data_IF_459025400921
#
_entry.id   IF_459025400921
#
_cell.length_a   1.000
_cell.length_b   1.000
_cell.length_c   1.000
_cell.angle_alpha   90.00
_cell.angle_beta   90.00
_cell.angle_gamma   90.00
#
_symmetry.space_group_name_H-M   'P 1'
#
loop_
_entity.id
_entity.type
_entity.pdbx_description
1 polymer ?
#
# COMPACT_ATOMS: atom_id res chain seq x y z
N UNK A 1 -22.13 -17.45 -18.89
CA UNK A 1 -22.41 -16.22 -18.42
C UNK A 1 -21.71 -15.27 -19.00
N UNK A 2 -21.99 -13.94 -19.89
CA UNK A 2 -21.02 -13.14 -20.70
C UNK A 2 -20.11 -12.07 -19.52
N UNK A 3 -18.92 -12.03 -19.31
CA UNK A 3 -18.50 -11.32 -18.41
C UNK A 3 -19.15 -9.66 -18.67
N UNK A 4 -20.02 -9.56 -17.92
CA UNK A 4 -19.80 -7.97 -17.81
C UNK A 4 -19.22 -6.81 -17.90
N UNK A 5 -19.17 -6.38 -18.77
CA UNK A 5 -17.92 -4.72 -19.49
C UNK A 5 -17.70 -3.93 -17.88
N UNK A 6 -16.70 -3.54 -17.87
CA UNK A 6 -16.73 -2.33 -16.50
C UNK A 6 -17.67 -1.35 -17.25
N UNK A 7 -18.21 -0.86 -16.25
CA UNK A 7 -19.47 -0.06 -16.38
C UNK A 7 -18.91 1.59 -17.65
N UNK A 8 -20.08 1.67 -18.16
CA UNK A 8 -19.62 2.68 -18.96
C UNK A 8 -19.55 4.36 -18.13
N UNK A 9 -18.61 3.83 -17.45
CA UNK A 9 -18.77 5.32 -16.80
C UNK A 9 -17.22 6.32 -17.11
N UNK A 10 -17.77 7.42 -17.61
CA UNK A 10 -16.70 8.62 -18.11
C UNK A 10 -15.60 8.60 -17.61
N UNK A 11 -14.24 8.47 -17.86
CA UNK A 11 -13.35 9.05 -17.34
C UNK A 11 -13.46 10.29 -16.74
N UNK A 12 -13.19 10.28 -15.10
CA UNK A 12 -13.26 11.14 -14.17
C UNK A 12 -11.89 12.77 -14.33
N UNK A 13 -10.65 11.60 -15.21
CA UNK A 13 -9.72 12.54 -14.88
C UNK A 13 -9.16 11.58 -16.75
N UNK A 14 -8.57 12.23 -17.54
CA UNK A 14 -7.37 11.95 -18.59
C UNK A 14 -5.95 12.31 -17.91
N UNK A 15 -5.28 11.35 -18.09
CA UNK A 15 -4.00 11.42 -17.58
C UNK A 15 -3.09 11.67 -19.02
N UNK A 16 -2.33 12.63 -19.73
CA UNK A 16 -1.40 12.48 -20.23
C UNK A 16 -0.11 12.58 -20.11
N UNK A 17 1.18 11.85 -20.50
CA UNK A 17 1.58 11.54 -19.74
C UNK A 17 2.93 10.22 -20.65
N UNK A 18 4.01 10.06 -20.01
CA UNK A 18 5.41 9.06 -20.45
C UNK A 18 5.27 8.11 -19.76
N UNK A 19 5.52 7.11 -20.56
CA UNK A 19 6.08 5.35 -19.60
C UNK A 19 7.24 5.74 -19.30
N UNK A 20 7.89 5.46 -17.96
CA UNK A 20 9.24 5.86 -17.19
C UNK A 20 9.16 6.96 -16.56
N UNK A 21 8.30 7.68 -16.28
CA UNK A 21 8.38 8.77 -15.54
C UNK A 21 8.15 8.69 -14.43
N UNK A 22 8.86 8.75 -12.82
CA UNK A 22 8.21 8.86 -11.69
C UNK A 22 6.92 9.65 -11.27
N UNK A 23 6.94 10.67 -11.68
CA UNK A 23 5.33 11.55 -11.41
C UNK A 23 4.36 11.15 -12.18
N UNK A 24 4.45 10.75 -13.66
CA UNK A 24 3.26 10.00 -14.40
C UNK A 24 3.33 8.43 -13.51
N UNK A 25 4.00 7.91 -13.18
CA UNK A 25 3.63 7.05 -12.14
C UNK A 25 2.93 7.03 -10.97
N UNK A 26 3.35 7.97 -10.33
CA UNK A 26 2.56 8.30 -9.14
C UNK A 26 1.40 8.57 -9.26
N UNK A 27 0.87 9.36 -9.90
CA UNK A 27 -0.71 10.16 -10.24
C UNK A 27 -1.19 8.75 -10.74
N UNK A 28 -0.61 8.19 -11.66
CA UNK A 28 -1.50 6.72 -12.56
C UNK A 28 -1.87 5.59 -11.12
N UNK A 29 -0.57 5.74 -10.26
CA UNK A 29 -0.66 4.45 -9.00
C UNK A 29 -1.82 5.02 -8.07
N UNK A 30 -1.74 6.39 -7.65
CA UNK A 30 -3.04 7.31 -6.75
C UNK A 30 -4.27 6.97 -7.54
N UNK A 31 -4.22 7.38 -8.44
CA UNK A 31 -6.04 7.42 -9.44
C UNK A 31 -6.71 5.40 -9.38
N UNK A 32 -5.51 5.03 -9.90
CA UNK A 32 -5.75 3.25 -9.72
C UNK A 32 -6.06 2.51 -8.67
N UNK A 33 -5.60 2.99 -7.87
CA UNK A 33 -5.30 2.89 -6.34
C UNK A 33 -6.40 3.18 -5.59
N UNK A 34 -7.25 4.35 -5.84
CA UNK A 34 -8.46 4.91 -5.08
C UNK A 34 -9.68 4.90 -6.22
N UNK A 35 -9.69 3.33 -7.24
CA UNK A 35 -10.92 3.17 -7.87
C UNK A 35 -11.05 4.04 -8.56
N UNK A 36 -10.36 5.38 -9.10
CA UNK A 36 -10.84 6.25 -9.83
C UNK A 36 -10.68 6.46 -10.82
N UNK A 37 -12.30 6.20 -11.91
CA UNK A 37 -12.04 5.73 -13.29
C UNK A 37 -11.10 7.65 -14.12
N UNK A 38 -9.93 6.87 -14.78
CA UNK A 38 -9.40 7.65 -15.66
C UNK A 38 -9.03 7.34 -16.74
N UNK A 39 -8.76 7.80 -18.07
CA UNK A 39 -7.96 7.50 -19.42
C UNK A 39 -6.13 7.65 -19.01
N UNK A 40 -5.28 6.85 -19.33
CA UNK A 40 -4.35 7.49 -19.91
C UNK A 40 -3.69 7.29 -21.19
N UNK A 41 -3.43 8.37 -21.62
CA UNK A 41 -3.19 8.49 -22.77
C UNK A 41 -0.97 8.77 -22.39
N UNK A 42 -0.63 7.79 -23.09
CA UNK A 42 1.39 7.34 -23.19
C UNK A 42 0.95 8.35 -24.79
N UNK A 43 1.99 9.28 -24.31
CA UNK A 43 3.10 10.43 -25.34
C UNK A 43 4.02 9.65 -25.67
N UNK A 44 4.59 9.61 -26.67
CA UNK A 44 5.64 8.68 -27.72
C UNK A 44 6.59 9.35 -28.90
N UNK A 45 5.96 10.79 -28.64
CA UNK A 45 6.64 11.49 -29.88
C UNK A 45 6.42 12.96 -29.50
N UNK A 46 7.29 13.79 -29.67
CA UNK A 46 7.12 15.14 -29.58
C UNK A 46 6.31 15.68 -30.34
N UNK A 47 5.21 15.32 -31.14
CA UNK A 47 4.27 15.98 -32.14
C UNK A 47 3.12 15.40 -31.21
N UNK A 48 2.97 14.03 -30.52
CA UNK A 48 1.82 14.37 -29.59
C UNK A 48 1.96 15.11 -28.26
N UNK A 49 3.16 15.65 -27.89
CA UNK A 49 3.28 16.23 -27.32
C UNK A 49 2.79 17.71 -27.33
N UNK A 50 3.35 18.50 -28.51
CA UNK A 50 3.12 19.68 -29.59
C UNK A 50 1.66 19.41 -29.31
N UNK A 51 0.81 18.48 -29.87
CA UNK A 51 -0.93 18.28 -30.09
C UNK A 51 -1.64 18.49 -28.68
N UNK A 52 -0.71 18.32 -27.34
CA UNK A 52 -1.45 18.83 -25.64
C UNK A 52 -1.07 20.41 -25.45
N UNK A 53 0.29 20.79 -26.21
CA UNK A 53 0.31 22.13 -25.63
C UNK A 53 2.01 22.23 -25.09
N UNK A 54 2.45 21.45 -25.37
CA UNK A 54 3.78 21.11 -24.80
C UNK A 54 5.03 20.69 -25.62
N UNK A 55 6.29 21.26 -25.53
CA UNK A 55 7.47 21.40 -26.44
C UNK A 55 7.76 19.91 -26.72
N UNK A 56 7.62 18.83 -25.56
CA UNK A 56 8.76 17.73 -26.23
C UNK A 56 7.58 16.38 -25.24
N UNK A 57 8.21 15.27 -25.22
CA UNK A 57 7.84 14.27 -24.51
C UNK A 57 8.43 14.11 -23.36
N UNK A 58 9.76 15.10 -23.09
CA UNK A 58 10.64 14.99 -21.79
C UNK A 58 10.21 16.49 -21.44
N UNK A 59 9.22 17.33 -21.89
CA UNK A 59 8.43 18.20 -21.14
C UNK A 59 8.42 18.21 -19.72
N UNK A 60 9.26 19.33 -18.42
CA UNK A 60 8.44 19.23 -16.81
C UNK A 60 7.30 19.55 -16.88
N UNK A 61 6.40 19.97 -17.67
CA UNK A 61 4.89 19.92 -17.17
C UNK A 61 4.11 18.51 -17.24
N UNK A 62 4.73 17.37 -17.77
CA UNK A 62 4.23 16.36 -17.97
C UNK A 62 4.76 15.56 -16.40
N UNK A 63 3.21 14.96 -15.31
CA UNK A 63 2.04 14.47 -16.36
C UNK A 63 1.00 15.76 -16.39
N UNK A 64 -0.04 15.89 -17.53
CA UNK A 64 -0.54 16.57 -17.60
C UNK A 64 -2.28 15.79 -17.23
N UNK A 65 -3.00 16.54 -16.28
CA UNK A 65 -4.45 15.90 -15.73
C UNK A 65 -5.45 16.59 -16.14
N UNK A 66 -6.58 16.27 -17.09
CA UNK A 66 -7.77 17.24 -17.57
C UNK A 66 -8.62 16.27 -17.46
N UNK A 67 -9.41 17.10 -16.54
CA UNK A 67 -11.00 16.89 -15.32
C UNK A 67 -11.64 16.88 -15.96
N UNK A 68 -12.61 16.16 -15.79
CA UNK A 68 -14.31 15.89 -16.89
C UNK A 68 -15.06 17.16 -16.98
N UNK A 69 -14.57 18.66 -16.17
CA UNK A 69 -15.03 19.60 -15.41
C UNK A 69 -14.22 20.77 -16.57
N UNK A 70 -13.08 19.89 -17.42
CA UNK A 70 -12.53 21.07 -18.52
C UNK A 70 -10.78 21.41 -17.59
N UNK A 71 -10.92 21.16 -16.25
CA UNK A 71 -9.69 21.69 -15.99
C UNK A 71 -8.52 20.91 -16.09
N UNK A 72 -7.37 21.64 -16.29
CA UNK A 72 -6.03 21.35 -16.45
C UNK A 72 -5.53 21.72 -15.97
N UNK A 73 -4.50 20.62 -15.15
CA UNK A 73 -3.59 20.86 -14.35
C UNK A 73 -2.08 20.19 -14.33
N UNK A 74 -0.65 20.80 -14.72
CA UNK A 74 0.03 20.41 -15.41
C UNK A 74 1.00 19.79 -13.88
N UNK A 75 1.63 18.98 -14.15
CA UNK A 75 2.21 18.47 -12.96
C UNK A 75 2.28 18.08 -12.15
N UNK A 76 0.62 17.95 -11.61
CA UNK A 76 0.08 17.96 -10.40
C UNK A 76 0.50 17.15 -9.49
N UNK A 77 0.79 17.39 -8.06
CA UNK A 77 0.75 16.93 -7.04
C UNK A 77 -0.52 15.99 -6.36
N UNK A 78 0.11 14.92 -6.23
CA UNK A 78 -1.70 13.86 -5.46
C UNK A 78 -1.80 14.74 -4.32
N UNK A 79 -1.78 15.79 -3.90
CA UNK A 79 -2.70 16.77 -3.18
C UNK A 79 -3.63 17.50 -3.77
N UNK A 80 -3.44 18.53 -5.22
CA UNK A 80 -3.95 18.86 -6.02
C UNK A 80 -4.69 18.00 -7.15
N UNK A 81 -4.80 16.60 -6.98
CA UNK A 81 -5.73 15.45 -7.45
C UNK A 81 -6.26 15.30 -6.91
N UNK A 82 -6.17 15.12 -5.36
CA UNK A 82 -7.41 14.67 -4.48
C UNK A 82 -7.94 16.10 -4.01
N UNK A 83 -7.55 17.33 -4.22
CA UNK A 83 -8.24 18.83 -3.78
C UNK A 83 -9.02 18.83 -5.02
N UNK A 84 -9.05 18.47 -6.05
CA UNK A 84 -9.56 18.41 -7.51
C UNK A 84 -10.91 17.38 -7.96
N UNK A 85 -10.57 15.96 -6.94
CA UNK A 85 -11.40 14.84 -6.42
C UNK A 85 -12.38 15.31 -5.97
N UNK A 86 -12.29 16.39 -4.94
CA UNK A 86 -12.93 16.92 -3.57
C UNK A 86 -12.60 16.00 -2.46
N UNK A 87 -11.80 15.50 -2.67
CA UNK A 87 -11.75 14.42 -1.30
C UNK A 87 -10.68 15.37 -0.14
N UNK A 88 -9.88 16.40 -0.43
CA UNK A 88 -9.31 17.22 0.63
C UNK A 88 -10.41 17.84 1.50
N UNK A 89 -10.85 17.31 2.61
CA UNK A 89 -11.69 17.97 3.69
C UNK A 89 -10.72 18.09 4.91
N UNK A 90 -11.46 18.92 5.77
CA UNK A 90 -10.96 18.99 7.14
C UNK A 90 -11.74 18.05 8.03
N UNK A 91 -11.26 17.95 9.35
CA UNK A 91 -12.10 16.97 10.04
C UNK A 91 -13.41 17.71 10.10
N UNK A 92 -14.75 17.18 10.36
CA UNK A 92 -15.23 17.29 10.73
C UNK A 92 -16.33 17.88 12.26
N UNK A 93 -15.29 17.23 13.10
CA UNK A 93 -15.50 17.50 14.45
C UNK A 93 -14.03 17.52 15.12
N UNK A 94 -14.40 18.27 16.13
CA UNK A 94 -13.50 19.05 17.15
C UNK A 94 -12.60 17.63 17.64
N UNK A 95 -13.52 16.84 18.24
CA UNK A 95 -12.90 15.19 18.62
C UNK A 95 -13.63 14.09 18.45
N UNK A 96 -13.18 12.78 18.56
CA UNK A 96 -13.65 11.78 17.49
C UNK A 96 -13.60 10.82 18.75
N UNK A 97 -14.02 9.90 19.00
CA UNK A 97 -14.20 8.74 20.07
C UNK A 97 -12.84 7.84 19.38
N UNK A 98 -12.89 7.51 17.91
CA UNK A 98 -11.21 6.77 17.78
C UNK A 98 -11.20 7.33 16.29
N UNK A 99 -9.73 8.01 16.65
CA UNK A 99 -8.71 7.92 15.49
C UNK A 99 -7.75 6.73 15.03
N UNK A 100 -8.08 6.35 13.32
CA UNK A 100 -7.26 5.21 12.78
C UNK A 100 -6.54 6.17 11.71
N UNK A 101 -5.05 5.36 11.61
CA UNK A 101 -4.17 5.63 11.28
C UNK A 101 -3.59 4.61 10.16
N UNK A 102 -4.12 4.85 9.09
CA UNK A 102 -3.41 3.73 8.04
C UNK A 102 -5.25 3.17 7.11
N UNK A 103 -5.42 3.08 6.18
CA UNK A 103 -7.10 2.77 5.32
C UNK A 103 -6.44 1.39 4.87
N UNK A 104 -5.52 1.19 5.21
CA UNK A 104 -5.15 -0.77 5.16
C UNK A 104 -6.41 -1.45 5.44
N UNK A 105 -6.09 -2.96 4.79
CA UNK A 105 -7.64 -3.94 5.33
C UNK A 105 -7.59 -3.64 7.27
N UNK A 106 -6.46 -3.84 7.94
CA UNK A 106 -7.10 -3.64 9.19
C UNK A 106 -7.62 -2.22 9.73
N UNK A 107 -7.62 -1.18 9.29
CA UNK A 107 -7.76 0.20 9.13
C UNK A 107 -9.26 0.41 9.08
N UNK A 108 -9.43 -0.24 7.76
CA UNK A 108 -10.79 -0.26 6.72
C UNK A 108 -11.88 -1.16 7.75
N UNK A 109 -11.30 -2.19 7.78
CA UNK A 109 -12.21 -3.37 9.13
C UNK A 109 -12.59 -2.67 10.52
N UNK A 110 -11.48 -1.55 11.39
CA UNK A 110 -11.63 -0.79 12.21
C UNK A 110 -12.70 0.01 11.72
N UNK A 111 -12.78 0.88 10.72
CA UNK A 111 -13.39 2.08 10.27
C UNK A 111 -14.80 1.18 10.33
N UNK A 112 -14.95 -0.08 9.14
CA UNK A 112 -16.66 -0.15 9.50
C UNK A 112 -17.53 -0.65 10.69
N UNK A 113 -16.18 -1.17 11.42
CA UNK A 113 -16.77 -1.90 13.01
C UNK A 113 -17.36 -0.95 13.77
N UNK A 114 -16.37 0.61 14.06
CA UNK A 114 -16.17 1.21 15.02
C UNK A 114 -17.77 2.32 14.55
N UNK A 115 -17.40 2.62 12.91
CA UNK A 115 -18.87 3.64 12.64
C UNK A 115 -20.14 2.97 12.70
N UNK A 116 -20.44 1.39 12.69
CA UNK A 116 -21.34 0.13 12.93
C UNK A 116 -21.60 0.80 14.00
N UNK A 117 -21.16 0.30 14.84
CA UNK A 117 -21.08 0.30 16.57
C UNK A 117 -21.76 1.67 17.11
N UNK A 118 -21.58 2.67 16.36
CA UNK A 118 -22.04 4.47 16.64
C UNK A 118 -20.85 5.31 17.03
N UNK A 119 -19.67 4.80 17.17
CA UNK A 119 -18.43 5.75 17.33
C UNK A 119 -17.77 6.62 16.35
N UNK A 120 -17.85 8.20 16.72
CA UNK A 120 -16.93 8.60 15.79
C UNK A 120 -16.21 8.54 15.36
N UNK A 121 -15.83 8.42 14.41
CA UNK A 121 -14.39 7.47 13.71
C UNK A 121 -13.71 8.51 12.92
N UNK A 122 -12.66 8.57 12.61
CA UNK A 122 -12.28 9.37 11.79
C UNK A 122 -10.79 8.20 11.43
N UNK A 123 -10.36 7.87 9.79
CA UNK A 123 -9.59 7.63 9.28
C UNK A 123 -8.54 8.32 8.57
N UNK A 124 -7.28 8.51 8.75
CA UNK A 124 -6.22 9.19 7.95
C UNK A 124 -5.68 7.92 7.46
N UNK A 125 -5.32 8.86 6.02
CA UNK A 125 -4.36 7.71 5.14
C UNK A 125 -3.20 8.79 4.45
N UNK A 126 -2.16 8.26 4.51
CA UNK A 126 -1.19 9.21 3.41
C UNK A 126 -1.28 9.24 2.04
N UNK A 127 -2.03 8.04 1.40
CA UNK A 127 -1.64 7.85 0.07
C UNK A 127 -3.00 7.43 -0.56
N UNK A 128 -3.27 5.92 -0.65
CA UNK A 128 -4.60 5.31 -1.25
C UNK A 128 -5.02 4.52 -0.08
N UNK A 129 -6.25 4.41 -0.40
CA UNK A 129 -7.29 3.00 0.32
C UNK A 129 -6.96 2.34 -0.01
N UNK A 130 -7.11 1.02 0.89
CA UNK A 130 -6.64 -0.29 0.48
C UNK A 130 -4.64 -0.75 1.01
N UNK A 131 -4.34 -0.08 1.10
CA UNK A 131 -2.96 0.30 1.46
C UNK A 131 -1.92 -0.95 0.39
N UNK A 132 -1.06 -1.48 1.00
CA UNK A 132 -0.04 -3.09 0.20
C UNK A 132 -1.61 -3.58 -0.78
N UNK A 133 -2.44 -4.32 0.34
CA UNK A 133 -3.46 -4.86 -0.33
C UNK A 133 -4.23 -4.70 -2.18
N UNK A 134 -4.48 -3.03 -1.52
CA UNK A 134 -4.61 -2.23 -2.64
C UNK A 134 -4.14 -2.20 -3.88
N UNK A 135 -3.30 -2.87 -4.20
CA UNK A 135 -1.79 -2.83 -5.23
C UNK A 135 -1.88 -4.52 -6.14
N UNK A 136 -3.06 -5.33 -5.12
CA UNK A 136 -2.57 -6.35 -5.71
C UNK A 136 -4.14 -6.77 -6.77
N UNK A 137 -3.05 -7.14 -7.85
CA UNK A 137 -4.12 -7.43 -8.94
C UNK A 137 -4.95 -8.45 -8.24
N UNK A 138 -5.19 -9.62 -7.73
CA UNK A 138 -6.01 -10.67 -7.25
C UNK A 138 -5.66 -10.90 -6.10
N UNK A 139 -6.74 -11.04 -5.14
CA UNK A 139 -6.63 -11.78 -3.90
C UNK A 139 -7.71 -13.15 -4.15
N UNK A 140 -7.06 -14.00 -4.16
CA UNK A 140 -8.04 -15.49 -4.14
C UNK A 140 -8.53 -16.03 -3.35
N UNK A 141 -7.21 -15.55 -1.73
CA UNK A 141 -7.51 -16.77 -0.39
C UNK A 141 -7.80 -15.75 0.72
N UNK A 142 -8.84 -14.97 0.33
CA UNK A 142 -10.00 -14.08 0.87
C UNK A 142 -11.15 -14.61 1.03
N UNK A 143 -11.83 -15.00 2.21
CA UNK A 143 -13.52 -15.44 2.27
C UNK A 143 -14.11 -14.50 1.46
N UNK A 144 -15.13 -15.25 1.11
CA UNK A 144 -16.47 -15.19 0.13
C UNK A 144 -16.28 -14.87 -1.26
N UNK A 145 -14.88 -14.99 -1.96
CA UNK A 145 -14.65 -14.55 -3.33
C UNK A 145 -13.92 -15.54 -3.98
N UNK A 146 -15.06 -16.89 -4.38
CA UNK A 146 -14.41 -18.17 -5.10
C UNK A 146 -13.71 -17.70 -6.30
N UNK A 147 -14.07 -16.40 -6.88
CA UNK A 147 -13.19 -16.08 -8.11
C UNK A 147 -12.19 -15.42 -8.17
N UNK A 148 -11.73 -14.97 -6.67
CA UNK A 148 -11.28 -13.84 -5.97
C UNK A 148 -11.75 -12.60 -6.45
N UNK A 149 -11.23 -11.55 -6.04
CA UNK A 149 -11.30 -10.03 -5.61
C UNK A 149 -9.48 -9.36 -6.12
N UNK A 150 -9.80 -8.32 -6.94
CA UNK A 150 -9.07 -7.11 -7.24
C UNK A 150 -8.35 -6.45 -5.62
N UNK A 151 -7.33 -6.16 -5.44
CA UNK A 151 -7.32 -5.26 -3.70
C UNK A 151 -8.20 -4.14 -4.26
N UNK A 152 -7.54 -3.18 -5.10
CA UNK A 152 -8.62 -2.04 -5.35
C UNK A 152 -9.82 -2.10 -4.93
N UNK A 153 -10.56 -2.94 -5.41
CA UNK A 153 -12.71 -3.28 -5.57
C UNK A 153 -12.96 -3.81 -4.48
N UNK A 154 -11.82 -4.75 -3.34
CA UNK A 154 -11.73 -5.08 -1.94
C UNK A 154 -11.81 -3.72 -1.18
N UNK A 155 -10.99 -2.65 -1.38
CA UNK A 155 -10.79 -1.98 -0.86
C UNK A 155 -11.71 -0.52 -0.89
N UNK A 156 -12.22 -0.27 -2.19
CA UNK A 156 -13.24 0.32 -2.32
C UNK A 156 -14.39 0.15 -1.68
N UNK A 157 -14.76 -1.22 -1.80
CA UNK A 157 -16.16 -2.00 -1.48
C UNK A 157 -16.23 -1.55 0.45
N UNK A 158 -14.38 -2.11 1.26
CA UNK A 158 -14.51 -1.47 2.14
C UNK A 158 -14.98 0.11 2.83
N UNK A 159 -14.21 0.98 2.05
CA UNK A 159 -14.74 2.08 1.92
C UNK A 159 -15.83 2.77 2.12
N UNK A 160 -16.85 2.40 1.23
CA UNK A 160 -17.96 2.60 0.94
C UNK A 160 -19.01 2.30 1.92
N UNK A 161 -18.42 1.05 2.47
CA UNK A 161 -18.96 0.85 3.58
C UNK A 161 -18.71 1.11 5.06
N UNK A 162 -17.42 1.67 5.01
CA UNK A 162 -17.20 2.58 6.74
C UNK A 162 -17.91 3.80 6.30
N UNK A 163 -17.65 4.72 5.48
CA UNK A 163 -18.77 6.24 4.69
C UNK A 163 -20.05 5.85 5.60
N UNK A 164 -20.80 4.97 4.77
CA UNK A 164 -22.09 4.59 4.81
C UNK A 164 -22.27 4.76 6.05
N UNK A 165 -21.60 4.12 6.80
CA UNK A 165 -21.73 3.82 8.32
C UNK A 165 -21.52 5.36 9.79
N UNK A 166 -21.17 6.19 8.46
CA UNK A 166 -20.46 7.31 9.30
C UNK A 166 -19.11 7.62 9.58
N UNK A 167 -17.94 6.61 8.94
CA UNK A 167 -16.40 6.60 9.27
C UNK A 167 -16.24 8.12 8.70
N UNK A 168 -15.62 9.14 8.26
CA UNK A 168 -14.59 10.18 7.83
C UNK A 168 -13.45 9.54 7.54
N UNK A 169 -13.16 10.15 6.31
CA UNK A 169 -11.94 9.13 5.68
C UNK A 169 -10.93 10.56 5.07
N UNK A 170 -9.66 10.99 5.82
CA UNK A 170 -9.51 11.74 5.39
C UNK A 170 -7.99 11.41 4.51
N UNK A 171 -8.01 11.44 3.10
CA UNK A 171 -7.10 11.09 2.00
C UNK A 171 -5.70 11.61 1.75
N UNK A 172 -4.57 11.38 1.15
CA UNK A 172 -3.48 11.99 1.03
C UNK A 172 -2.98 12.90 2.43
N UNK A 173 -3.32 12.45 3.49
CA UNK A 173 -2.70 13.26 4.58
C UNK A 173 -2.11 12.02 5.69
N UNK A 174 -1.26 13.01 5.68
CA UNK A 174 -0.01 12.16 6.80
C UNK A 174 0.50 12.50 8.17
N UNK A 175 0.25 11.30 9.01
CA UNK A 175 0.57 11.57 10.40
C UNK A 175 1.99 11.90 10.34
N UNK A 176 2.35 12.97 11.03
CA UNK A 176 3.84 13.29 11.17
C UNK A 176 4.04 13.41 13.06
N UNK A 177 3.34 13.54 13.86
CA UNK A 177 3.36 13.47 15.16
C UNK A 177 2.55 13.19 16.03
N UNK A 178 2.42 12.73 16.87
CA UNK A 178 1.41 12.27 18.27
C UNK A 178 1.77 12.69 19.33
N UNK A 179 0.61 13.56 20.18
CA UNK A 179 0.42 13.31 21.78
C UNK A 179 -0.18 12.63 22.25
N UNK A 180 -0.22 12.37 23.69
CA UNK A 180 -1.16 11.67 24.46
C UNK A 180 -1.06 12.59 25.84
N UNK A 181 -2.30 13.48 25.68
CA UNK A 181 -2.35 14.27 26.91
C UNK A 181 -3.56 14.26 27.40
N UNK A 182 -4.07 14.15 28.83
CA UNK A 182 -4.94 14.31 29.47
C UNK A 182 -6.77 13.76 28.90
N UNK A 183 -6.24 12.26 28.69
CA UNK A 183 -6.89 11.26 28.38
C UNK A 183 -7.32 10.75 27.19
N UNK A 184 -6.35 11.82 26.06
CA UNK A 184 -6.61 12.08 24.99
C UNK A 184 -5.40 11.83 24.12
N UNK A 185 -5.51 11.19 22.58
CA UNK A 185 -4.54 11.01 21.39
C UNK A 185 -5.18 12.33 20.49
N UNK A 186 -3.90 12.97 20.39
CA UNK A 186 -3.72 14.00 19.43
C UNK A 186 -2.95 14.09 18.30
N UNK A 187 -2.74 13.41 17.06
CA UNK A 187 -2.23 13.52 15.92
C UNK A 187 -2.66 14.90 15.22
N UNK A 188 -1.24 15.03 14.61
CA UNK A 188 -0.92 16.14 13.58
C UNK A 188 -0.47 15.95 12.37
N UNK A 189 -1.12 16.05 11.41
CA UNK A 189 -0.78 15.55 10.25
C UNK A 189 0.15 17.24 9.65
N UNK A 190 0.71 16.09 7.89
CA UNK A 190 1.82 17.04 7.67
C UNK A 190 1.43 18.62 7.41
N UNK A 191 0.15 18.49 6.94
CA UNK A 191 -0.38 20.33 6.67
C UNK A 191 -1.12 21.04 7.63
N UNK A 192 -0.21 20.76 9.21
CA UNK A 192 -0.44 21.38 10.54
C UNK A 192 -2.14 21.14 11.01
N UNK A 193 -3.00 20.20 10.47
CA UNK A 193 -4.28 19.92 10.72
C UNK A 193 -4.25 18.88 11.96
N UNK A 194 -4.92 19.36 12.92
CA UNK A 194 -5.05 18.80 14.41
C UNK A 194 -5.80 17.48 14.10
N UNK A 195 -6.29 16.35 15.19
CA UNK A 195 -7.33 15.67 15.07
C UNK A 195 -6.77 14.82 16.47
N UNK A 196 -7.96 15.28 16.91
CA UNK A 196 -8.32 14.69 18.45
C UNK A 196 -9.11 13.70 18.98
N UNK A 197 -8.42 12.47 19.49
CA UNK A 197 -9.53 11.43 19.45
C UNK A 197 -9.24 11.12 20.76
N UNK A 198 -10.19 10.00 21.73
CA UNK A 198 -10.11 9.21 23.13
C UNK A 198 -9.76 7.86 23.02
N UNK A 199 -9.21 7.31 21.84
CA UNK A 199 -8.71 6.48 21.42
C UNK A 199 -8.10 5.95 20.26
N UNK A 200 -7.00 5.60 20.02
CA UNK A 200 -6.24 5.86 18.76
C UNK A 200 -5.93 4.24 17.86
N UNK A 201 -6.15 4.01 16.76
CA UNK A 201 -5.38 2.14 16.49
C UNK A 201 -4.59 2.88 14.89
N UNK A 202 -3.20 2.29 15.47
CA UNK A 202 -2.45 2.41 14.52
C UNK A 202 -2.49 1.30 13.63
N UNK A 203 -3.04 1.51 12.32
CA UNK A 203 -2.96 0.17 11.27
C UNK A 203 -2.18 0.98 10.14
N UNK A 204 -1.37 1.18 10.38
CA UNK A 204 -0.33 1.81 9.18
C UNK A 204 0.49 0.81 8.38
N UNK A 205 0.75 -0.74 8.82
CA UNK A 205 1.10 -1.39 7.99
C UNK A 205 3.06 -1.64 8.07
N UNK A 206 2.84 -1.89 6.77
CA UNK A 206 4.49 -1.58 6.59
C UNK A 206 5.04 -1.09 5.31
N UNK A 207 6.02 -0.74 5.20
CA UNK A 207 6.48 0.50 4.02
C UNK A 207 7.49 -1.01 3.15
N UNK A 208 7.06 -1.00 1.91
CA UNK A 208 8.29 -2.49 1.21
C UNK A 208 9.68 -1.82 1.39
N UNK A 209 10.60 -2.45 1.95
CA UNK A 209 11.74 -3.11 1.85
C UNK A 209 12.54 -2.55 0.50
N UNK A 210 13.61 -1.85 0.37
CA UNK A 210 14.09 -1.38 -0.68
C UNK A 210 15.91 -2.80 -1.16
N UNK A 211 16.26 -2.64 -2.14
CA UNK A 211 16.74 -3.13 -2.98
C UNK A 211 18.50 -2.90 -2.36
N UNK A 212 18.21 -1.24 -2.11
CA UNK A 212 19.51 -0.77 -1.53
C UNK A 212 20.38 -0.39 -2.61
N UNK A 213 20.44 -0.74 -3.78
CA UNK A 213 21.74 -0.81 -5.14
C UNK A 213 21.77 0.64 -5.05
N UNK A 214 23.15 0.81 -5.50
CA UNK A 214 23.51 2.23 -6.13
C UNK A 214 22.66 2.61 -7.83
N UNK A 215 21.92 3.97 -7.71
CA UNK A 215 21.40 4.58 -8.41
C UNK A 215 19.60 4.10 -8.39
N UNK A 216 19.03 3.12 -7.30
CA UNK A 216 17.94 2.85 -7.67
C UNK A 216 16.67 4.06 -7.21
N UNK A 217 16.99 5.56 -6.41
CA UNK A 217 15.77 6.22 -6.51
C UNK A 217 15.94 6.59 -7.82
N UNK A 218 16.51 6.51 -8.62
CA UNK A 218 16.80 7.41 -9.99
C UNK A 218 15.64 6.34 -10.85
N UNK A 219 15.67 5.13 -10.90
CA UNK A 219 15.06 4.83 -11.50
C UNK A 219 13.72 4.45 -11.15
N UNK A 220 12.93 4.55 -9.36
CA UNK A 220 12.14 4.58 -8.78
C UNK A 220 10.96 5.19 -9.36
N UNK A 221 9.76 4.45 -10.01
CA UNK A 221 8.97 4.46 -10.99
C UNK A 221 9.70 4.96 -12.62
N UNK A 222 10.85 4.96 -12.54
CA UNK A 222 11.19 4.66 -14.32
C UNK A 222 11.69 3.23 -14.16
N UNK A 223 10.92 2.24 -14.02
CA UNK A 223 11.57 0.81 -14.46
C UNK A 223 11.42 0.09 -13.35
N UNK A 224 11.85 0.84 -11.96
CA UNK A 224 11.69 0.07 -10.66
C UNK A 224 10.54 0.49 -10.18
N UNK A 225 9.71 -0.82 -10.02
CA UNK A 225 8.25 -0.27 -9.03
C UNK A 225 8.84 -1.19 -7.90
N UNK A 226 7.96 -0.97 -6.79
CA UNK A 226 7.54 -1.99 -5.54
C UNK A 226 6.37 -1.92 -5.24
N UNK A 227 5.81 -3.51 -5.05
CA UNK A 227 4.82 -4.59 -4.98
C UNK A 227 4.38 -5.04 -6.29
N UNK A 228 2.97 -5.56 -6.20
CA UNK A 228 2.20 -6.13 -7.65
C UNK A 228 1.95 -5.87 -8.92
N UNK A 229 2.59 -4.43 -8.76
CA UNK A 229 2.33 -3.44 -10.44
C UNK A 229 1.31 -3.59 -10.63
N UNK A 230 0.07 -3.52 -10.73
CA UNK A 230 -1.12 -4.00 -11.28
C UNK A 230 -1.38 -2.82 -11.94
N UNK A 231 -0.99 -1.99 -12.21
CA UNK A 231 -1.34 -0.38 -12.93
C UNK A 231 -0.46 -0.35 -13.84
N UNK A 232 0.28 -1.38 -13.39
CA UNK A 232 1.33 -0.91 -14.82
C UNK A 232 1.29 -2.43 -15.94
N UNK A 233 0.54 -3.29 -15.52
CA UNK A 233 0.78 -4.73 -15.97
C UNK A 233 -0.04 -4.51 -17.61
N UNK A 234 -0.72 -3.78 -17.87
CA UNK A 234 -1.47 -3.20 -19.90
C UNK A 234 -0.22 -2.49 -20.42
N UNK A 235 0.92 -2.05 -19.40
CA UNK A 235 2.32 -1.39 -19.76
C UNK A 235 3.20 -2.43 -20.62
N UNK A 236 2.76 -3.28 -20.13
CA UNK A 236 4.08 -4.78 -19.87
C UNK A 236 4.15 -5.29 -21.31
N UNK A 237 2.79 -5.34 -22.69
CA UNK A 237 2.70 -6.19 -23.39
C UNK A 237 4.12 -5.49 -24.23
N UNK A 238 4.28 -6.87 -24.58
CA UNK A 238 5.75 -7.00 -25.50
C UNK A 238 6.59 -6.99 -25.18
N UNK A 239 6.67 -6.59 -23.08
CA UNK A 239 8.36 -6.30 -23.09
C UNK A 239 8.79 -7.52 -21.54
N UNK A 240 10.09 -7.94 -21.72
CA UNK A 240 10.23 -8.43 -20.63
C UNK A 240 10.32 -8.00 -19.48
N UNK A 241 9.84 -8.52 -18.59
CA UNK A 241 8.91 -8.22 -16.44
C UNK A 241 9.84 -9.05 -16.30
N UNK A 242 10.75 -8.55 -15.11
CA UNK A 242 11.67 -8.95 -13.74
C UNK A 242 10.48 -9.12 -12.94
N UNK A 243 10.63 -9.74 -11.59
CA UNK A 243 9.95 -9.93 -10.80
C UNK A 243 11.13 -10.40 -9.36
N UNK A 244 11.36 -9.39 -8.32
CA UNK A 244 12.04 -10.07 -7.60
C UNK A 244 11.36 -10.48 -5.88
N UNK A 245 11.62 -11.45 -5.61
CA UNK A 245 10.58 -11.87 -3.96
C UNK A 245 10.64 -13.33 -3.86
N UNK A 246 10.74 -13.88 -2.73
CA UNK A 246 10.00 -15.70 -2.79
C UNK A 246 8.82 -15.54 -2.06
N UNK A 247 8.38 -14.58 -1.87
CA UNK A 247 6.76 -14.40 -0.56
C UNK A 247 5.48 -14.87 -2.28
N UNK A 248 4.45 -14.81 -1.51
CA UNK A 248 2.98 -15.01 -2.13
C UNK A 248 2.87 -13.44 -3.36
N UNK A 249 3.61 -12.48 -2.74
CA UNK A 249 3.08 -11.10 -3.25
C UNK A 249 3.82 -11.32 -4.79
N UNK A 250 5.38 -11.56 -4.71
CA UNK A 250 5.70 -12.32 -5.89
C UNK A 250 5.31 -13.01 -6.57
N UNK A 251 4.77 -14.32 -6.15
CA UNK A 251 4.00 -15.28 -7.21
C UNK A 251 3.12 -14.52 -7.70
N UNK A 252 2.17 -14.01 -7.14
CA UNK A 252 1.04 -13.44 -7.71
C UNK A 252 1.53 -12.09 -8.68
N UNK A 253 2.33 -11.54 -8.36
CA UNK A 253 2.79 -10.53 -9.71
C UNK A 253 3.03 -10.84 -10.92
N UNK A 254 3.88 -12.15 -10.74
CA UNK A 254 4.56 -13.25 -11.74
C UNK A 254 3.56 -13.34 -12.20
N UNK A 255 2.40 -14.10 -11.58
CA UNK A 255 1.66 -14.57 -12.37
C UNK A 255 0.73 -13.50 -13.27
N UNK A 256 0.60 -12.34 -12.53
CA UNK A 256 -0.28 -11.65 -13.18
C UNK A 256 0.01 -10.76 -14.20
N UNK A 257 2.01 -10.58 -14.29
CA UNK A 257 2.27 -10.26 -15.93
C UNK A 257 2.89 -11.29 -16.69
N UNK A 258 2.42 -13.12 -16.59
CA UNK A 258 2.65 -13.95 -17.23
C UNK A 258 0.93 -13.52 -18.31
N UNK A 259 0.17 -12.80 -18.01
CA UNK A 259 -0.86 -13.17 -18.69
C UNK A 259 -0.43 -11.79 -19.72
N UNK A 260 0.13 -11.12 -19.42
CA UNK A 260 0.47 -9.70 -20.69
C UNK A 260 1.82 -9.59 -21.17
N UNK A 261 3.07 -10.16 -20.35
CA UNK A 261 3.95 -10.18 -20.83
C UNK A 261 4.72 -11.49 -22.06
N UNK A 262 5.51 -11.18 -22.82
CA UNK A 262 5.93 -12.24 -23.88
C UNK A 262 6.75 -13.37 -22.66
N UNK A 263 7.36 -12.90 -21.43
CA UNK A 263 8.32 -13.00 -20.50
C UNK A 263 8.57 -12.75 -19.37
N UNK A 264 8.76 -13.40 -18.53
CA UNK A 264 8.53 -12.97 -17.02
C UNK A 264 9.81 -13.93 -16.52
N UNK A 265 10.59 -13.17 -16.03
CA UNK A 265 11.64 -13.91 -14.96
C UNK A 265 11.39 -13.20 -13.44
N UNK A 266 11.58 -14.47 -12.77
CA UNK A 266 11.00 -14.44 -11.45
C UNK A 266 12.40 -14.55 -10.82
N UNK A 267 12.90 -13.68 -9.87
CA UNK A 267 14.16 -13.85 -9.43
C UNK A 267 14.20 -14.44 -7.54
N UNK A 268 14.67 -15.24 -6.90
CA UNK A 268 14.39 -15.20 -5.51
C UNK A 268 15.80 -16.11 -5.21
N UNK A 269 16.12 -15.61 -3.65
CA UNK A 269 17.38 -15.90 -2.71
C UNK A 269 17.58 -17.14 -2.71
N UNK A 270 16.63 -17.54 -2.22
CA UNK A 270 16.07 -19.15 -1.89
C UNK A 270 16.43 -20.13 -3.46
N UNK A 271 16.68 -21.12 -2.83
CA UNK A 271 16.65 -22.22 -3.64
C UNK A 271 15.12 -23.23 -3.98
N UNK A 272 14.47 -22.66 -3.45
CA UNK A 272 12.85 -23.10 -3.89
C UNK A 272 11.73 -21.75 -3.49
N UNK A 273 10.40 -22.04 -4.02
CA UNK A 273 9.38 -21.20 -3.62
C UNK A 273 8.34 -22.11 -2.94
N UNK A 274 8.91 -23.18 -2.04
CA UNK A 274 8.09 -23.97 -1.30
C UNK A 274 8.05 -23.81 0.33
N UNK A 275 8.99 -23.00 0.97
CA UNK A 275 8.96 -22.73 1.72
C UNK A 275 8.19 -21.38 2.27
N UNK A 276 8.04 -20.60 0.99
CA UNK A 276 7.36 -19.06 1.70
C UNK A 276 6.32 -18.92 0.56
N UNK A 277 5.95 -19.71 -0.20
CA UNK A 277 4.29 -19.74 -1.55
C UNK A 277 3.46 -20.65 -1.36
N UNK A 278 2.30 -20.04 -1.52
CA UNK A 278 1.12 -21.28 -1.19
C UNK A 278 1.43 -22.39 -2.51
N UNK A 279 1.02 -23.42 -2.50
CA UNK A 279 1.35 -24.30 -3.47
C UNK A 279 0.36 -24.19 -4.58
N UNK A 280 -0.68 -23.80 -5.04
CA UNK A 280 -1.59 -23.20 -5.71
C UNK A 280 -0.64 -22.54 -6.62
N UNK A 281 -0.49 -21.63 -5.77
CA UNK A 281 0.66 -20.35 -7.15
C UNK A 281 1.87 -20.88 -7.40
N UNK A 282 2.97 -22.26 -6.88
CA UNK A 282 3.72 -22.74 -7.24
C UNK A 282 3.16 -23.47 -8.41
N UNK A 283 2.45 -24.30 -8.35
CA UNK A 283 1.86 -25.28 -9.78
C UNK A 283 1.43 -24.12 -10.87
N UNK A 284 0.98 -23.26 -10.57
CA UNK A 284 0.61 -21.99 -11.51
C UNK A 284 1.75 -21.60 -12.11
N UNK A 285 2.95 -20.68 -11.25
CA UNK A 285 4.06 -20.64 -11.82
C UNK A 285 5.05 -21.53 -12.73
N UNK A 286 5.03 -22.88 -12.50
CA UNK A 286 5.92 -23.90 -13.22
C UNK A 286 5.11 -24.39 -14.63
N UNK A 287 3.54 -24.16 -14.34
CA UNK A 287 2.80 -24.83 -15.35
C UNK A 287 2.92 -23.58 -16.67
N UNK A 288 3.14 -22.11 -16.48
CA UNK A 288 3.23 -21.14 -17.19
C UNK A 288 4.66 -21.27 -17.87
N UNK A 289 4.40 -21.42 -19.53
CA UNK A 289 5.59 -21.52 -20.61
C UNK A 289 6.15 -20.04 -20.46
N UNK A 290 5.66 -19.53 -20.11
CA UNK A 290 6.54 -17.69 -20.52
C UNK A 290 7.04 -17.20 -19.20
N UNK A 291 7.83 -18.00 -18.27
CA UNK A 291 7.50 -17.58 -16.66
C UNK A 291 8.89 -18.84 -16.59
N UNK A 292 10.13 -17.70 -16.45
CA UNK A 292 11.19 -18.21 -15.97
C UNK A 292 11.51 -18.32 -14.22
N UNK A 293 12.14 -19.22 -13.60
CA UNK A 293 12.69 -18.96 -12.17
C UNK A 293 13.82 -19.11 -11.97
N UNK A 294 14.39 -17.90 -11.30
CA UNK A 294 16.03 -18.31 -11.18
C UNK A 294 16.09 -18.16 -9.35
N UNK A 295 16.62 -19.19 -9.74
CA UNK A 295 17.08 -19.55 -7.83
C UNK A 295 18.03 -19.63 -7.25
N UNK A 296 18.19 -18.90 -6.01
CA UNK A 296 19.71 -18.47 -5.60
C UNK A 296 20.15 -17.68 -5.87
N UNK A 297 19.46 -16.52 -6.56
CA UNK A 297 19.88 -15.05 -7.50
C UNK A 297 19.23 -14.14 -6.42
N UNK A 298 19.95 -13.10 -7.09
CA UNK A 298 20.03 -11.51 -6.73
C UNK A 298 19.92 -10.63 -7.25
N UNK A 299 19.34 -9.91 -8.13
CA UNK A 299 19.32 -8.19 -8.61
C UNK A 299 20.65 -7.68 -7.95
N UNK A 300 21.80 -7.51 -8.66
CA UNK A 300 22.68 -6.62 -8.23
C UNK A 300 23.04 -5.20 -8.48
N UNK A 301 22.94 -5.18 -9.65
CA UNK A 301 23.02 -3.74 -10.28
C UNK A 301 21.61 -3.50 -11.08
N UNK A 302 21.76 -2.32 -11.02
CA UNK A 302 20.49 -1.52 -12.37
C UNK A 302 21.19 -0.80 -13.18
N UNK A 303 21.05 -0.89 -14.62
CA UNK A 303 21.55 0.05 -15.73
C UNK A 303 20.64 0.43 -16.31
N UNK A 304 21.07 1.39 -17.17
CA UNK A 304 20.02 2.59 -17.53
C UNK A 304 20.50 4.18 -17.46
N UNK A 305 20.01 5.04 -18.56
CA UNK A 305 19.92 6.41 -18.25
C UNK A 305 18.98 7.11 -17.38
N UNK A 306 17.97 7.56 -17.95
CA UNK A 306 16.91 8.19 -18.03
C UNK A 306 15.82 7.11 -17.40
N UNK A 307 15.96 5.67 -17.62
CA UNK A 307 14.53 4.70 -17.39
C UNK A 307 15.81 3.13 -16.62
N UNK A 308 15.30 2.08 -16.65
CA UNK A 308 15.89 1.29 -16.56
C UNK A 308 16.05 0.82 -18.07
N UNK A 309 17.07 0.02 -17.94
CA UNK A 309 17.22 -0.76 -19.48
C UNK A 309 17.83 -2.19 -18.92
N UNK A 310 18.09 -2.78 -18.22
CA UNK A 310 18.75 -3.90 -17.85
C UNK A 310 18.86 -3.87 -16.46
N UNK A 311 18.82 -5.45 -16.14
CA UNK A 311 19.42 -5.75 -14.47
C UNK A 311 19.89 -6.44 -14.41
N UNK A 312 21.11 -6.88 -13.90
CA UNK A 312 21.97 -7.46 -13.22
C UNK A 312 21.92 -8.62 -12.49
N UNK A 313 21.98 -9.81 -12.74
CA UNK A 313 21.21 -10.69 -11.44
C UNK A 313 22.29 -11.87 -11.39
N UNK A 314 22.50 -12.03 -10.23
CA UNK A 314 23.77 -12.61 -9.94
C UNK A 314 23.53 -14.13 -8.73
N UNK A 315 24.09 -15.09 -9.40
CA UNK A 315 23.78 -16.45 -8.49
C UNK A 315 25.03 -16.16 -7.47
N UNK A 316 24.40 -16.37 -6.06
CA UNK A 316 24.93 -16.61 -4.65
C UNK A 316 25.79 -17.51 -4.58
N UNK A 317 25.31 -18.63 -5.25
CA UNK A 317 26.45 -20.10 -5.03
C UNK A 317 27.81 -19.80 -6.05
N UNK A 318 27.24 -19.37 -7.30
CA UNK A 318 28.01 -19.69 -8.49
C UNK A 318 29.12 -18.36 -8.64
N UNK A 319 28.36 -17.18 -8.55
CA UNK A 319 29.01 -15.77 -8.59
C UNK A 319 28.84 -15.38 -9.99
N UNK A 320 27.89 -16.39 -11.07
CA UNK A 320 27.01 -15.79 -12.47
C UNK A 320 26.61 -15.23 -12.70
N UNK A 321 27.00 -13.63 -13.52
CA UNK A 321 25.99 -12.80 -13.90
C UNK A 321 25.62 -12.97 -14.51
N UNK A 322 24.12 -12.83 -15.05
CA UNK A 322 23.56 -12.80 -15.80
C UNK A 322 22.37 -11.42 -16.24
N UNK A 323 23.27 -10.95 -16.93
CA UNK A 323 22.31 -9.15 -17.20
C UNK A 323 21.18 -9.91 -18.11
N UNK A 324 19.94 -8.49 -18.09
CA UNK A 324 18.61 -9.10 -18.41
C UNK A 324 17.80 -7.98 -18.95
N UNK A 325 17.62 -7.47 -20.09
CA UNK A 325 17.00 -6.44 -20.78
C UNK A 325 15.85 -6.20 -20.42
N UNK A 326 15.33 -5.09 -19.73
CA UNK A 326 14.30 -5.05 -19.60
C UNK A 326 14.02 -3.34 -18.74
N UNK A 327 12.61 -2.82 -19.14
CA UNK A 327 12.25 -1.48 -18.81
C UNK A 327 11.52 -2.17 -17.13
N UNK A 328 10.97 -3.36 -16.48
CA UNK A 328 10.12 -3.53 -15.91
C UNK A 328 10.55 -4.34 -14.79
N UNK A 329 11.20 -3.87 -13.31
CA UNK A 329 11.97 -4.61 -12.21
C UNK A 329 10.35 -4.37 -11.35
N UNK A 330 9.92 -5.28 -10.91
CA UNK A 330 9.22 -5.77 -9.93
C UNK A 330 9.58 -5.97 -8.62
N UNK A 331 9.39 -5.20 -7.17
CA UNK A 331 10.54 -5.40 -6.04
C UNK A 331 8.71 -6.30 -4.36
N UNK A 332 9.43 -7.30 -4.40
CA UNK A 332 8.39 -7.67 -3.61
C UNK A 332 8.88 -8.41 -2.61
N UNK A 333 10.42 -7.85 -2.16
CA UNK A 333 11.18 -8.58 -0.84
C UNK A 333 10.60 -8.43 0.71
N UNK A 334 9.53 -7.87 1.17
CA UNK A 334 8.86 -7.22 2.28
C UNK A 334 8.60 -6.06 2.45
N UNK A 335 8.92 -5.38 3.73
CA UNK A 335 8.62 -4.11 4.48
C UNK A 335 8.91 -4.32 5.94
N UNK A 336 9.07 -3.34 6.38
CA UNK A 336 9.10 -3.09 7.42
C UNK A 336 8.58 -1.76 8.04
N UNK A 337 7.58 -1.50 8.92
CA UNK A 337 6.68 -0.89 9.46
C UNK A 337 7.67 0.48 10.06
N UNK A 338 6.93 1.68 9.47
CA UNK A 338 7.29 3.12 10.15
C UNK A 338 7.11 3.53 11.49
N UNK A 339 7.50 3.27 12.35
CA UNK A 339 7.43 3.43 13.67
C UNK A 339 8.04 4.45 14.69
N UNK A 340 8.67 5.15 14.13
CA UNK A 340 10.17 5.73 14.72
C UNK A 340 9.21 7.00 15.63
N UNK A 341 7.99 7.50 14.87
CA UNK A 341 7.36 8.02 16.19
C UNK A 341 7.26 7.43 17.33
N UNK A 342 6.72 5.89 17.42
CA UNK A 342 6.53 5.39 19.00
C UNK A 342 7.11 5.43 19.83
N UNK A 343 8.77 5.34 19.62
CA UNK A 343 10.27 5.44 20.68
C UNK A 343 10.14 6.86 21.31
N UNK A 344 9.48 8.03 20.49
CA UNK A 344 9.64 9.11 20.61
C UNK A 344 8.57 9.29 22.49
N UNK A 345 7.55 8.61 22.12
CA UNK A 345 6.27 8.86 22.77
C UNK A 345 6.48 7.21 23.92
N UNK A 346 7.43 6.88 23.84
CA UNK A 346 7.66 5.47 24.76
C UNK A 346 6.86 4.11 24.52
N UNK A 347 6.31 3.80 23.28
CA UNK A 347 5.67 2.99 22.79
C UNK A 347 6.57 1.95 22.46
N UNK A 348 5.98 0.71 22.90
CA UNK A 348 7.10 -0.42 22.76
C UNK A 348 7.00 -0.98 21.31
N UNK A 349 8.07 -0.87 21.11
CA UNK A 349 9.31 -2.08 19.96
C UNK A 349 9.57 -2.76 19.90
N UNK A 350 9.76 -3.84 19.24
CA UNK A 350 10.34 -5.38 18.54
C UNK A 350 11.93 -4.32 17.76
N UNK A 351 12.81 -5.11 18.17
CA UNK A 351 14.31 -5.03 17.41
C UNK A 351 14.27 -4.17 15.78
N UNK A 352 13.29 -5.11 15.33
CA UNK A 352 12.88 -4.93 13.72
C UNK A 352 11.44 -3.57 13.88
N UNK A 353 11.24 -3.05 14.66
CA UNK A 353 10.41 -1.72 14.67
C UNK A 353 8.51 -1.90 14.74
N UNK A 354 8.10 -3.24 14.97
CA UNK A 354 7.24 -3.33 15.37
C UNK A 354 6.76 -3.20 16.51
N UNK A 355 5.08 -2.88 16.49
CA UNK A 355 4.22 -2.43 17.47
C UNK A 355 4.19 -3.86 18.94
N UNK A 356 4.79 -3.56 20.21
CA UNK A 356 4.19 -4.93 20.49
C UNK A 356 2.98 -4.33 21.61
N UNK A 357 2.64 -5.44 21.39
CA UNK A 357 0.89 -5.06 21.83
C UNK A 357 0.63 -7.00 22.86
N UNK A 358 -0.63 -6.10 23.92
CA UNK A 358 -1.39 -7.25 24.79
C UNK A 358 -0.29 -8.05 25.51
N UNK A 359 -0.38 -9.41 25.40
CA UNK A 359 0.34 -10.52 25.92
C UNK A 359 1.90 -10.10 25.73
N UNK A 360 2.45 -9.86 25.06
CA UNK A 360 4.01 -9.86 24.56
C UNK A 360 4.71 -8.50 25.23
N UNK A 361 3.62 -7.41 26.06
CA UNK A 361 4.23 -6.60 26.70
C UNK A 361 4.50 -6.97 28.43
N UNK A 362 3.60 -8.19 28.76
CA UNK A 362 3.82 -8.83 29.84
C UNK A 362 5.45 -9.62 30.41
N UNK A 363 5.63 -9.38 31.41
CA UNK A 363 6.66 -9.62 32.01
C UNK A 363 6.65 -10.81 33.16
N UNK A 364 6.69 -12.21 33.22
CA UNK A 364 6.18 -12.91 34.22
C UNK A 364 4.46 -12.68 34.41
N UNK A 365 4.06 -12.50 33.76
CA UNK A 365 2.12 -12.31 33.71
C UNK A 365 2.01 -11.07 34.42
N UNK A 366 2.68 -9.96 34.73
CA UNK A 366 2.59 -9.01 34.97
C UNK A 366 2.76 -7.87 33.90
N UNK A 367 1.89 -6.92 34.08
CA UNK A 367 1.85 -5.50 33.01
C UNK A 367 3.02 -4.77 32.69
N UNK A 368 3.45 -4.36 32.08
CA UNK A 368 4.33 -3.55 32.05
C UNK A 368 5.11 -2.25 32.96
N UNK A 369 6.01 -2.30 33.21
CA UNK A 369 6.16 -1.05 34.23
C UNK A 369 6.05 0.07 33.73
N UNK A 370 4.98 1.23 35.02
CA UNK A 370 4.78 2.01 34.32
C UNK A 370 3.08 2.05 33.89
N UNK A 371 2.79 0.92 33.43
CA UNK A 371 1.29 0.66 32.80
C UNK A 371 0.14 1.50 34.40
N UNK A 372 -0.71 2.30 34.13
CA UNK A 372 -0.85 2.90 34.92
C UNK A 372 -2.62 2.34 35.02
N UNK A 373 -3.03 1.06 34.82
CA UNK A 373 -4.41 0.95 34.76
C UNK A 373 -4.64 -0.45 35.68
N UNK A 374 -5.34 -0.53 36.60
CA UNK A 374 -5.38 -1.92 37.40
C UNK A 374 -5.60 -3.43 36.52
N UNK A 375 -5.56 -3.50 35.41
CA UNK A 375 -6.06 -4.18 34.46
C UNK A 375 -4.70 -5.11 33.36
N UNK A 376 -4.72 -5.50 32.97
CA UNK A 376 -3.50 -5.87 31.88
C UNK A 376 -3.73 -5.22 30.73
N UNK A 377 -2.70 -4.59 29.76
CA UNK A 377 -3.24 -4.19 28.22
C UNK A 377 -4.00 -5.16 27.51
N UNK A 378 -4.62 -4.75 26.86
CA UNK A 378 -5.74 -5.67 25.78
C UNK A 378 -4.83 -6.14 24.94
N UNK A 379 -5.74 -7.16 23.93
CA UNK A 379 -4.96 -8.34 23.46
C UNK A 379 -3.66 -7.16 22.17
N UNK A 380 -4.72 -6.21 21.52
CA UNK A 380 -4.13 -5.40 20.61
C UNK A 380 -3.96 -4.11 21.23
N UNK A 381 -3.55 -3.75 22.81
CA UNK A 381 -3.60 -2.80 22.99
C UNK A 381 -1.86 -2.31 23.35
N UNK A 382 -1.41 -1.21 22.77
CA UNK A 382 0.00 -0.85 23.37
C UNK A 382 0.23 -0.96 24.73
N UNK A 383 1.64 -0.48 25.30
CA UNK A 383 1.62 -0.18 26.34
C UNK A 383 1.02 1.44 26.83
N UNK A 384 0.71 1.58 26.09
CA UNK A 384 -0.28 3.08 26.31
C UNK A 384 -1.62 2.77 26.24
N UNK A 385 -2.39 2.92 27.23
CA UNK A 385 -3.67 2.97 27.63
C UNK A 385 -4.53 3.90 26.30
N UNK A 386 -5.25 2.97 25.91
CA UNK A 386 -6.04 3.70 24.80
C UNK A 386 -5.75 3.72 22.81
N UNK A 387 -4.25 3.35 23.15
CA UNK A 387 -3.47 2.99 22.01
C UNK A 387 -3.29 1.54 21.36
N UNK A 388 -4.03 1.48 20.26
CA UNK A 388 -4.01 -0.22 19.77
C UNK A 388 -3.39 -0.36 18.69
N UNK A 389 -2.45 -0.96 18.31
CA UNK A 389 -2.23 -1.60 16.77
C UNK A 389 -2.73 -2.74 16.37
N UNK A 390 -3.12 -2.75 14.93
CA UNK A 390 -3.88 -3.75 14.25
C UNK A 390 -3.41 -4.12 12.77
N UNK A 391 -3.27 -5.17 12.30
CA UNK A 391 -2.53 -5.85 10.90
C UNK A 391 -0.67 -5.52 10.78
N UNK A 392 -0.41 -5.17 9.52
CA UNK A 392 0.75 -5.74 9.59
C UNK A 392 2.34 -4.93 10.75
N UNK A 393 1.42 -3.59 11.07
CA UNK A 393 2.44 -2.68 11.59
C UNK A 393 2.72 -3.25 13.41
N UNK A 394 1.86 -4.51 13.92
CA UNK A 394 1.84 -5.27 14.98
C UNK A 394 3.16 -6.55 15.22
N UNK A 395 4.12 -6.59 15.87
CA UNK A 395 4.81 -7.65 16.83
C UNK A 395 3.81 -9.06 16.34
N UNK A 396 4.73 -9.89 15.51
CA UNK A 396 4.12 -11.24 15.09
C UNK A 396 2.96 -11.27 14.35
N UNK A 397 2.54 -10.04 13.76
CA UNK A 397 1.28 -10.73 12.80
C UNK A 397 1.36 -11.20 11.41
N UNK A 398 0.58 -11.83 11.21
CA UNK A 398 0.67 -13.35 10.21
C UNK A 398 0.51 -12.84 9.11
N UNK A 399 0.54 -11.37 8.25
CA UNK A 399 0.99 -10.01 6.97
C UNK A 399 -0.47 -11.40 5.89
N UNK A 400 -1.67 -11.65 6.58
CA UNK A 400 -2.77 -11.24 5.15
C UNK A 400 -3.87 -10.98 5.82
N UNK A 401 -4.21 -10.70 4.22
CA UNK A 401 -5.36 -9.50 4.36
C UNK A 401 -6.60 -10.05 5.18
N UNK A 402 -7.16 -11.13 5.57
CA UNK A 402 -7.86 -11.89 6.42
C UNK A 402 -7.40 -11.88 7.84
N UNK A 403 -6.26 -11.72 8.10
CA UNK A 403 -5.70 -11.63 9.22
C UNK A 403 -5.81 -9.71 10.11
N UNK A 404 -5.22 -9.06 8.84
CA UNK A 404 -5.26 -7.87 9.28
C UNK A 404 -6.62 -7.43 9.12
N UNK A 405 -7.84 -8.08 8.87
CA UNK A 405 -9.23 -7.65 8.53
C UNK A 405 -9.90 -7.97 10.28
N UNK A 406 -9.31 -9.27 10.75
CA UNK A 406 -9.56 -9.66 12.24
C UNK A 406 -9.47 -8.97 12.88
N UNK A 407 -8.11 -8.71 13.01
CA UNK A 407 -7.44 -7.48 13.80
C UNK A 407 -8.33 -6.40 13.83
N UNK A 408 -8.32 -5.43 13.04
CA UNK A 408 -9.03 -4.60 13.06
C UNK A 408 -10.10 -4.45 13.52
N UNK A 409 -11.20 -6.04 13.15
CA UNK A 409 -12.46 -6.14 13.94
C UNK A 409 -12.32 -5.98 15.36
N UNK A 410 -11.17 -6.65 15.67
CA UNK A 410 -11.22 -6.79 17.20
C UNK A 410 -10.53 -5.60 18.21
N UNK A 411 -9.84 -5.26 17.77
CA UNK A 411 -9.23 -4.26 17.82
C UNK A 411 -10.37 -2.88 18.60
N UNK A 412 -11.74 -2.77 17.82
CA UNK A 412 -12.45 -1.81 18.02
C UNK A 412 -13.63 -2.53 19.48
N UNK A 413 -13.57 -3.93 19.34
CA UNK A 413 -14.29 -4.30 20.84
C UNK A 413 -13.15 -4.08 22.03
N UNK A 414 -12.13 -3.76 21.90
CA UNK A 414 -11.16 -3.40 22.98
C UNK A 414 -11.35 -2.14 23.23
N UNK A 415 -11.60 -1.31 22.06
CA UNK A 415 -11.57 0.17 22.22
C UNK A 415 -12.66 0.57 23.03
N UNK A 416 -13.72 -0.11 22.65
CA UNK A 416 -15.22 0.33 23.34
C UNK A 416 -14.75 -0.53 24.37
N UNK A 417 -14.12 -0.87 25.24
CA UNK A 417 -14.16 -1.74 26.59
C UNK A 417 -13.42 -1.17 27.26
N UNK A 418 -12.28 -0.24 26.68
CA UNK A 418 -11.41 1.16 26.98
C UNK A 418 -12.34 2.41 27.29
N UNK A 419 -13.13 2.35 26.17
CA UNK A 419 -13.99 4.08 26.19
C UNK A 419 -15.15 4.33 27.56
N UNK A 420 -15.49 2.50 27.43
CA UNK A 420 -16.91 2.28 29.04
C UNK A 420 -16.19 2.74 30.42
N UNK A 421 -14.64 2.41 30.41
CA UNK A 421 -14.02 1.82 31.44
C UNK A 421 -13.62 3.37 31.75
N UNK A 422 -13.71 4.41 31.27
CA UNK A 422 -13.05 6.15 32.02
C UNK A 422 -13.94 6.78 31.54
#
# INVERSE_FOLDING_TARGET
MAEIPPSDQRPLVTVYGRTGSAHCHAVRDFLFRNDVPFEWVGLHTDVEARAIGLDSIGDDRLPVCVFADGTRIERPTIRQVSEKLGWLRDPSLSEYDLAIYGAGPAGLSAAVYSASDGLKTIVIERWAVGGQAGSSPKIENYLGFPRGISGAELADRAREQACRFGAEILIAREGVRAEFSAGKRVGYLADGTKVVARAAICATGVDYDRLALPNEERFRGAGVYYGAGASEAQLCVEQHVVVVGSGNSAAQATLHFSRHAPRVTLVIRGDSLKSSVSGYLIDRIYSASNVEVLTRAEVTALEGRDVLEAVVVTNSQTGTQRRIETHWLFVCIGGAPRTEWAAALGVVRDPAGYLVTGPDLLHDGRAPDGWPLDRSPYYLETNVPGLFAAGDVRHDSVKRVASAVGEGAMAVAFVQRYLSAG
#
